data_IF_099093872356
#
_entry.id   IF_099093872356
#
_cell.length_a   1.000
_cell.length_b   1.000
_cell.length_c   1.000
_cell.angle_alpha   90.00
_cell.angle_beta   90.00
_cell.angle_gamma   90.00
#
_symmetry.space_group_name_H-M   'P 1'
#
loop_
_entity.id
_entity.type
_entity.pdbx_description
1 polymer ?
#
# COMPACT_ATOMS: atom_id res chain seq x y z
N UNK A 1 3.06 9.66 4.69
CA UNK A 1 3.24 8.33 3.85
C UNK A 1 3.09 7.38 4.04
N UNK A 2 2.45 6.05 3.42
CA UNK A 2 2.11 4.84 4.09
C UNK A 2 3.06 3.91 4.44
N UNK A 3 3.33 2.98 5.04
CA UNK A 3 4.54 1.78 5.08
C UNK A 3 4.96 1.68 3.95
N UNK A 4 3.57 1.13 3.27
CA UNK A 4 3.98 0.67 1.74
C UNK A 4 4.34 1.71 0.66
N UNK A 5 3.80 2.44 0.60
CA UNK A 5 4.62 3.72 -0.22
C UNK A 5 5.94 3.74 0.10
N UNK A 6 6.47 3.89 1.58
CA UNK A 6 7.85 4.07 1.94
C UNK A 6 9.16 2.52 1.24
N UNK A 7 8.20 1.45 1.85
CA UNK A 7 8.80 0.33 1.28
C UNK A 7 9.09 0.39 -0.66
N UNK A 8 7.75 0.72 -1.45
CA UNK A 8 7.70 1.07 -2.83
C UNK A 8 8.97 1.84 -3.26
N UNK A 9 9.06 2.65 -2.47
CA UNK A 9 9.91 4.02 -2.62
C UNK A 9 11.36 3.44 -2.54
N UNK A 10 12.11 2.83 -1.48
CA UNK A 10 12.95 2.11 -1.27
C UNK A 10 13.68 1.12 -1.90
N UNK A 11 12.41 0.25 -2.74
CA UNK A 11 12.59 -0.59 -3.44
C UNK A 11 13.12 0.27 -5.16
N UNK A 12 12.52 0.83 -5.54
CA UNK A 12 12.73 1.77 -6.66
C UNK A 12 14.25 2.54 -6.48
N UNK A 13 14.51 3.21 -5.81
CA UNK A 13 15.89 3.39 -5.27
C UNK A 13 17.02 2.46 -5.18
N UNK A 14 16.55 1.29 -4.86
CA UNK A 14 17.52 0.07 -4.57
C UNK A 14 17.72 -0.62 -6.07
N UNK A 15 16.82 -0.51 -7.25
CA UNK A 15 16.83 -0.92 -8.62
C UNK A 15 17.53 -0.37 -9.00
N UNK A 16 17.60 0.66 -9.48
CA UNK A 16 18.05 1.99 -9.40
C UNK A 16 19.75 2.04 -9.61
N UNK A 17 19.83 2.10 -8.13
CA UNK A 17 21.44 1.81 -7.52
C UNK A 17 22.07 0.41 -8.10
N UNK A 18 21.29 -0.60 -8.17
CA UNK A 18 21.84 -1.75 -9.24
C UNK A 18 22.15 -1.70 -10.62
N UNK A 19 21.52 -1.00 -11.31
CA UNK A 19 21.38 -0.68 -12.42
C UNK A 19 22.13 0.07 -12.75
N UNK A 20 22.68 1.18 -12.12
CA UNK A 20 23.84 1.89 -12.38
C UNK A 20 25.43 1.33 -11.52
N UNK A 21 25.19 0.87 -10.74
CA UNK A 21 26.32 -0.09 -10.46
C UNK A 21 26.23 -1.65 -11.67
N UNK A 22 26.04 -2.39 -12.23
CA UNK A 22 25.81 -3.10 -13.16
C UNK A 22 26.20 -2.23 -14.09
N UNK A 23 25.88 -0.92 -15.01
CA UNK A 23 26.71 -0.55 -15.80
C UNK A 23 28.28 -0.02 -15.59
N UNK A 24 28.55 0.40 -14.05
CA UNK A 24 29.81 1.08 -14.10
C UNK A 24 31.20 -0.17 -13.81
N UNK A 25 29.85 -1.94 -13.24
CA UNK A 25 31.42 -2.96 -13.30
C UNK A 25 31.06 -3.45 -14.56
N UNK A 26 30.38 -3.56 -15.24
CA UNK A 26 30.72 -3.55 -16.92
C UNK A 26 31.95 -3.05 -18.01
N UNK A 27 31.96 -1.29 -17.35
CA UNK A 27 32.58 -0.80 -17.64
C UNK A 27 34.19 -0.82 -17.02
N UNK A 28 34.28 -1.60 -15.97
CA UNK A 28 35.52 -1.82 -15.52
C UNK A 28 36.53 -2.84 -16.10
N UNK A 29 35.43 -3.84 -16.57
CA UNK A 29 35.44 -4.77 -16.71
C UNK A 29 36.86 -5.41 -18.02
N UNK A 30 37.76 -4.58 -17.87
CA UNK A 30 38.89 -4.43 -18.47
C UNK A 30 40.20 -4.97 -18.17
N UNK A 31 39.96 -5.30 -16.86
CA UNK A 31 40.80 -6.13 -16.34
C UNK A 31 40.72 -7.71 -15.63
N UNK A 32 41.57 -8.64 -16.51
CA UNK A 32 41.08 -9.96 -16.66
C UNK A 32 41.34 -10.47 -15.72
N UNK A 33 40.70 -10.39 -14.01
CA UNK A 33 40.94 -11.43 -12.88
C UNK A 33 40.00 -12.49 -12.80
N UNK A 34 40.03 -13.68 -13.45
CA UNK A 34 38.61 -14.61 -12.66
C UNK A 34 37.90 -14.68 -11.78
N UNK A 35 39.15 -14.37 -11.15
CA UNK A 35 38.30 -14.71 -9.37
C UNK A 35 37.49 -13.76 -9.04
N UNK A 36 37.95 -12.12 -9.94
CA UNK A 36 36.98 -10.79 -9.68
C UNK A 36 35.81 -11.15 -10.54
N UNK A 37 36.02 -11.87 -11.45
CA UNK A 37 34.72 -12.16 -12.32
C UNK A 37 33.65 -12.99 -11.60
N UNK A 38 34.36 -14.08 -10.86
CA UNK A 38 33.51 -15.14 -10.04
C UNK A 38 32.57 -14.24 -9.36
N UNK A 39 33.32 -13.73 -8.38
CA UNK A 39 33.00 -12.87 -7.12
C UNK A 39 31.62 -11.91 -7.00
N UNK A 40 32.39 -11.27 -8.54
CA UNK A 40 30.66 -10.42 -9.15
C UNK A 40 30.01 -10.92 -9.46
N UNK A 41 30.00 -12.45 -10.35
CA UNK A 41 28.71 -13.11 -10.61
C UNK A 41 28.08 -13.47 -9.50
N UNK A 42 28.45 -14.00 -8.60
CA UNK A 42 27.87 -14.20 -6.80
C UNK A 42 26.83 -13.13 -6.59
N UNK A 43 27.82 -12.13 -6.38
CA UNK A 43 27.11 -10.69 -6.25
C UNK A 43 25.75 -10.75 -6.74
N UNK A 44 25.76 -10.42 -8.00
CA UNK A 44 24.86 -10.05 -9.01
C UNK A 44 23.88 -11.39 -8.60
N UNK A 45 23.68 -12.79 -8.89
CA UNK A 45 22.76 -13.52 -8.37
C UNK A 45 22.25 -13.05 -7.63
N UNK A 46 22.50 -13.01 -6.39
CA UNK A 46 22.07 -12.80 -4.77
C UNK A 46 21.29 -11.37 -5.02
N UNK A 47 21.50 -10.39 -5.81
CA UNK A 47 21.07 -9.02 -5.99
C UNK A 47 19.52 -8.72 -7.26
N UNK A 48 20.25 -10.30 -7.84
CA UNK A 48 18.79 -10.49 -8.46
C UNK A 48 17.41 -10.80 -8.13
N UNK A 49 17.97 -12.43 -7.33
CA UNK A 49 16.75 -12.80 -6.55
C UNK A 49 16.14 -11.96 -5.62
N UNK A 50 17.03 -11.18 -4.91
CA UNK A 50 16.04 -10.10 -3.80
C UNK A 50 15.43 -8.92 -4.86
N UNK A 51 16.02 -8.42 -6.04
CA UNK A 51 15.13 -8.02 -6.69
C UNK A 51 14.07 -8.47 -7.09
N UNK A 52 13.87 -9.51 -7.95
CA UNK A 52 12.78 -10.52 -8.66
C UNK A 52 11.58 -10.48 -7.27
N UNK A 53 12.58 -11.26 -5.84
CA UNK A 53 11.30 -10.98 -4.82
C UNK A 53 10.44 -9.66 -4.42
N UNK A 54 11.64 -8.53 -4.67
CA UNK A 54 10.94 -7.38 -4.31
C UNK A 54 9.85 -7.02 -5.79
N UNK A 55 9.91 -7.50 -6.70
CA UNK A 55 9.22 -6.82 -7.75
C UNK A 55 8.40 -8.01 -7.33
N UNK A 56 8.30 -9.41 -7.37
CA UNK A 56 7.04 -9.95 -7.08
C UNK A 56 6.06 -9.71 -6.49
N UNK A 57 6.61 -8.75 -5.12
CA UNK A 57 5.61 -8.26 -3.81
C UNK A 57 5.54 -7.13 -3.58
N UNK A 58 5.91 -6.33 -4.50
CA UNK A 58 5.65 -4.60 -4.46
C UNK A 58 5.16 -4.20 -6.25
N UNK A 59 4.68 -5.14 -6.79
CA UNK A 59 4.38 -4.76 -8.22
C UNK A 59 3.33 -3.97 -8.01
N UNK A 60 2.93 -3.27 -9.25
CA UNK A 60 1.78 -2.25 -9.06
C UNK A 60 0.39 -2.89 -8.53
N UNK A 61 0.47 -4.31 -9.29
CA UNK A 61 -1.15 -5.00 -8.80
C UNK A 61 -1.14 -5.19 -7.42
N UNK A 62 0.30 -6.02 -6.62
CA UNK A 62 0.31 -6.36 -5.42
C UNK A 62 0.01 -5.22 -4.36
N UNK A 63 0.55 -3.90 -5.12
CA UNK A 63 0.52 -2.81 -4.46
C UNK A 63 -0.99 -1.94 -3.92
N UNK A 64 -1.74 -1.98 -5.26
CA UNK A 64 -3.10 -1.94 -5.34
C UNK A 64 -3.79 -2.74 -4.51
N UNK A 65 -3.76 -4.14 -4.79
CA UNK A 65 -4.61 -5.18 -3.71
C UNK A 65 -3.45 -4.95 -2.31
N UNK A 66 -2.75 -4.57 -1.61
CA UNK A 66 -2.18 -4.60 -0.16
C UNK A 66 -3.18 -2.82 0.35
N UNK A 67 -3.43 -2.08 -0.40
CA UNK A 67 -4.28 -0.62 -0.27
C UNK A 67 -5.69 -1.03 -0.55
N UNK A 68 -6.23 -2.18 -1.38
CA UNK A 68 -7.52 -2.37 -1.54
C UNK A 68 -8.21 -3.07 0.06
N UNK A 69 -7.28 -4.12 0.29
CA UNK A 69 -7.45 -4.45 1.34
C UNK A 69 -7.41 -3.74 2.93
N UNK A 70 -6.46 -2.89 2.67
CA UNK A 70 -6.42 -1.73 3.75
C UNK A 70 -7.45 -0.96 3.88
N UNK A 71 -8.23 -0.92 2.71
CA UNK A 71 -9.74 0.35 2.68
C UNK A 71 -10.70 -0.31 3.27
N UNK A 72 -10.58 -1.89 2.75
CA UNK A 72 -11.64 -2.54 3.28
C UNK A 72 -11.77 -2.98 5.01
N UNK A 73 -10.70 -2.71 5.70
CA UNK A 73 -10.18 -3.10 6.75
C UNK A 73 -11.19 -1.80 8.01
N UNK A 74 -12.27 -2.08 8.74
CA UNK A 74 -12.86 -0.79 9.57
C UNK A 74 -11.68 0.01 10.53
N UNK A 75 -11.04 -0.82 11.26
CA UNK A 75 -9.98 -0.43 12.28
C UNK A 75 -8.84 0.68 11.51
N UNK A 76 -8.78 0.56 9.94
CA UNK A 76 -7.57 0.98 9.11
C UNK A 76 -8.05 2.47 9.32
N UNK A 77 -7.14 3.58 9.26
CA UNK A 77 -7.49 5.06 9.06
C UNK A 77 -7.86 5.31 7.23
N UNK A 78 -7.32 4.30 6.53
CA UNK A 78 -7.71 4.16 5.01
C UNK A 78 -9.13 3.80 4.73
N UNK A 79 -10.09 3.13 5.58
CA UNK A 79 -11.43 2.63 5.75
C UNK A 79 -12.58 3.38 4.33
N UNK A 80 -12.37 2.74 3.80
CA UNK A 80 -13.33 3.08 2.43
C UNK A 80 -12.29 4.43 1.47
N UNK A 81 -11.24 4.42 1.55
CA UNK A 81 -10.55 5.12 0.64
C UNK A 81 -10.83 4.52 -1.24
N UNK A 82 -11.77 5.78 -1.49
CA UNK A 82 -12.35 5.00 -2.88
C UNK A 82 -11.27 5.01 -3.98
N UNK A 83 -10.65 5.55 -4.35
CA UNK A 83 -9.26 5.68 -5.24
C UNK A 83 -8.62 4.55 -5.44
N UNK A 84 -8.19 3.65 -3.59
CA UNK A 84 -7.54 1.93 -3.39
C UNK A 84 -8.99 1.26 -4.00
N UNK A 85 -9.99 1.14 -3.16
CA UNK A 85 -11.25 0.25 -4.01
C UNK A 85 -11.74 0.24 -5.35
N UNK A 86 -11.31 1.30 -6.24
CA UNK A 86 -11.48 1.52 -7.61
C UNK A 86 -10.80 0.68 -8.04
N UNK A 87 -9.26 1.14 -8.16
CA UNK A 87 -7.98 0.38 -8.44
C UNK A 87 -8.03 -1.07 -8.15
N UNK A 88 -8.91 -1.49 -7.02
CA UNK A 88 -8.81 -2.84 -6.31
C UNK A 88 -9.56 -3.51 -7.23
N UNK A 89 -10.86 -3.38 -7.44
CA UNK A 89 -12.10 -4.00 -8.08
C UNK A 89 -11.88 -3.92 -9.54
N UNK A 90 -10.89 -2.91 -10.09
CA UNK A 90 -10.49 -2.88 -11.49
C UNK A 90 -9.57 -4.28 -11.78
N UNK A 91 -8.82 -4.29 -10.73
CA UNK A 91 -8.22 -5.56 -10.90
C UNK A 91 -8.98 -6.54 -11.10
N UNK A 92 -10.16 -6.73 -10.52
CA UNK A 92 -10.93 -8.56 -10.22
C UNK A 92 -11.98 -8.11 -11.21
N UNK A 93 -12.55 -6.88 -11.69
CA UNK A 93 -13.47 -7.24 -12.99
C UNK A 93 -14.67 -7.01 -12.38
N UNK A 94 -14.87 -6.38 -11.37
CA UNK A 94 -16.15 -5.76 -10.52
C UNK A 94 -16.43 -4.23 -11.32
N UNK A 95 -17.73 -4.54 -10.47
CA UNK A 95 -18.46 -2.96 -11.13
C UNK A 95 -17.78 -2.18 -9.85
N UNK A 96 -17.73 -1.16 -10.55
CA UNK A 96 -16.95 0.11 -9.89
C UNK A 96 -18.40 1.43 -9.70
N UNK A 97 -19.49 0.95 -10.12
CA UNK A 97 -20.47 1.86 -10.20
C UNK A 97 -21.19 1.67 -8.81
N UNK A 98 -21.32 0.21 -8.70
CA UNK A 98 -22.38 -0.60 -8.06
C UNK A 98 -21.42 -0.22 -6.33
N UNK A 99 -19.96 -0.95 -6.94
CA UNK A 99 -19.11 -0.45 -5.68
C UNK A 99 -19.11 1.05 -5.13
N UNK A 100 -19.40 2.19 -6.18
CA UNK A 100 -19.23 3.54 -5.17
C UNK A 100 -20.69 3.90 -4.56
N UNK A 101 -21.89 3.38 -5.32
CA UNK A 101 -22.67 3.31 -4.52
C UNK A 101 -22.79 2.59 -2.77
N UNK A 102 -22.10 1.74 -2.81
CA UNK A 102 -22.14 1.04 -1.87
C UNK A 102 -20.88 1.58 -0.47
N UNK A 103 -20.38 1.92 -0.94
CA UNK A 103 -19.15 2.73 -0.70
C UNK A 103 -19.80 4.11 0.31
N UNK A 104 -20.50 4.62 -0.77
CA UNK A 104 -21.38 5.95 -0.10
C UNK A 104 -22.48 5.50 0.53
N UNK A 105 -22.99 4.50 0.66
CA UNK A 105 -23.80 4.56 1.32
C UNK A 105 -23.85 3.87 2.55
N UNK A 106 -21.99 2.77 2.77
CA UNK A 106 -21.34 2.67 4.11
C UNK A 106 -20.94 4.28 5.23
N UNK A 107 -20.28 4.74 4.22
CA UNK A 107 -19.82 6.16 4.96
C UNK A 107 -21.23 6.97 5.09
N UNK A 108 -21.89 6.75 4.82
CA UNK A 108 -23.46 7.70 5.05
C UNK A 108 -24.07 6.83 6.56
N UNK A 109 -24.28 5.64 6.98
CA UNK A 109 -24.32 5.03 7.21
C UNK A 109 -23.63 5.09 9.12
N UNK A 110 -21.80 5.29 8.80
CA UNK A 110 -21.16 5.20 9.90
C UNK A 110 -21.81 6.94 10.14
N UNK A 111 -21.66 7.33 9.50
CA UNK A 111 -22.08 9.49 10.14
C UNK A 111 -23.48 9.19 10.62
N UNK A 112 -24.62 8.69 10.09
CA UNK A 112 -25.65 8.67 10.78
C UNK A 112 -26.12 8.24 12.21
N UNK A 113 -24.58 6.79 12.14
CA UNK A 113 -24.84 6.22 13.43
C UNK A 113 -23.88 7.09 14.45
N UNK A 114 -22.92 7.71 14.48
CA UNK A 114 -22.11 8.57 15.24
C UNK A 114 -23.09 10.37 15.50
N UNK A 115 -23.76 10.32 14.45
CA UNK A 115 -24.96 11.69 14.76
C UNK A 115 -25.61 11.33 15.93
N UNK A 116 -27.01 9.92 15.94
CA UNK A 116 -27.59 9.40 16.47
C UNK A 116 -26.93 9.03 17.94
N UNK A 117 -25.56 8.54 18.04
CA UNK A 117 -25.20 8.32 19.13
C UNK A 117 -24.71 9.90 19.99
N UNK A 118 -24.46 10.64 19.37
CA UNK A 118 -24.42 12.11 19.73
C UNK A 118 -25.67 12.85 20.33
N UNK A 119 -26.64 12.82 19.44
CA UNK A 119 -28.10 12.82 20.11
C UNK A 119 -28.34 12.47 21.40
N UNK A 120 -28.20 11.21 21.62
CA UNK A 120 -28.51 10.19 22.37
C UNK A 120 -27.69 10.45 24.00
N UNK A 121 -26.27 11.00 23.74
CA UNK A 121 -25.12 11.68 25.10
C UNK A 121 -25.94 12.94 25.57
N UNK A 122 -26.28 14.07 24.40
CA UNK A 122 -26.67 14.57 24.64
C UNK A 122 -28.34 14.98 25.57
N UNK A 123 -29.03 14.32 25.05
CA UNK A 123 -30.15 14.27 25.88
C UNK A 123 -30.00 13.91 27.36
N UNK A 124 -29.19 13.00 27.47
CA UNK A 124 -29.02 12.43 29.21
C UNK A 124 -28.37 13.33 30.03
N UNK A 125 -27.57 14.13 29.44
CA UNK A 125 -27.24 15.03 30.32
C UNK A 125 -28.31 16.24 30.66
N UNK A 126 -28.93 16.47 30.32
CA UNK A 126 -29.98 17.45 29.91
C UNK A 126 -31.48 17.03 31.21
N UNK A 127 -31.39 15.73 31.99
CA UNK A 127 -32.39 15.70 32.82
C UNK A 127 -32.10 15.18 34.33
N UNK A 128 -30.74 15.49 34.74
CA UNK A 128 -29.95 15.71 35.55
C UNK A 128 -29.95 16.43 36.68
N UNK A 129 -30.75 17.81 36.13
CA UNK A 129 -31.00 19.03 36.37
C UNK A 129 -31.93 19.54 37.35
N UNK A 130 -32.89 18.55 37.67
CA UNK A 130 -33.47 19.21 39.00
C UNK A 130 -34.18 17.94 39.96
N UNK A 131 -33.31 18.23 40.73
CA UNK A 131 -33.79 17.61 42.52
C UNK A 131 -33.19 18.49 43.33
N UNK A 132 -34.17 19.31 43.76
CA UNK A 132 -34.45 20.01 45.55
C UNK A 132 -33.53 20.45 45.91
#
# INVERSE_FOLDING_TARGET
>A
MSDIQKACNCFQNFSMKIFTLRKRVNMIRRRDSPEFDSYVQDVYEIIDKVDAEFERRYNKDNIAIMKGITSLCPTSSKYLDQSALEEFAALFGADIEALSHEIMRRKIKSILRTVVNLETLYTQDSDNGDNG
#
